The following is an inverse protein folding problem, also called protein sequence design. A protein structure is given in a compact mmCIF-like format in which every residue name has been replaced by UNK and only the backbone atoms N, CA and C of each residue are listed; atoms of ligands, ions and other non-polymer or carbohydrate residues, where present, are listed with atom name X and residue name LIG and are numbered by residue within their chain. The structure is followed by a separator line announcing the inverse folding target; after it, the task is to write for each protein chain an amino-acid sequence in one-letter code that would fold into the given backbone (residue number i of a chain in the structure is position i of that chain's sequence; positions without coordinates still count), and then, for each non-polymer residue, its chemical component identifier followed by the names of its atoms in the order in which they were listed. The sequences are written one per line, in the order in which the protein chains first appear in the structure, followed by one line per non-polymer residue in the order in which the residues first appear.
data_IF_898231355349
#
_entry.id   IF_898231355349
#
_cell.length_a   1.000
_cell.length_b   1.000
_cell.length_c   1.000
_cell.angle_alpha   90.00
_cell.angle_beta   90.00
_cell.angle_gamma   90.00
#
_symmetry.space_group_name_H-M   'P 1'
#
loop_
_entity.id
_entity.type
_entity.pdbx_description
1 polymer ?
#
# COMPACT_ATOMS: atom_id res chain seq x y z
N UNK A 1 -32.33 -18.10 -32.15
CA UNK A 1 -31.49 -16.59 -31.70
C UNK A 1 -31.86 -17.41 -29.61
N UNK A 2 -30.10 -17.64 -29.31
CA UNK A 2 -30.09 -18.60 -28.41
C UNK A 2 -29.42 -17.11 -27.49
N UNK A 3 -29.98 -16.63 -26.78
CA UNK A 3 -29.91 -15.75 -25.15
C UNK A 3 -28.76 -16.09 -25.08
N UNK A 4 -27.40 -15.12 -25.55
CA UNK A 4 -26.05 -14.75 -24.68
C UNK A 4 -25.86 -13.89 -23.79
N UNK A 5 -26.73 -14.07 -22.66
CA UNK A 5 -26.18 -13.21 -21.45
C UNK A 5 -26.19 -14.18 -20.65
N UNK A 6 -25.56 -14.85 -19.63
CA UNK A 6 -25.12 -15.02 -17.96
C UNK A 6 -24.19 -16.14 -18.00
N UNK A 7 -23.03 -15.59 -18.25
CA UNK A 7 -21.97 -16.25 -16.98
C UNK A 7 -21.09 -14.92 -16.69
N UNK A 8 -21.08 -13.67 -17.68
CA UNK A 8 -19.65 -12.75 -17.36
C UNK A 8 -20.07 -11.82 -15.97
N UNK A 9 -20.97 -11.54 -15.74
CA UNK A 9 -21.18 -11.00 -14.48
C UNK A 9 -20.91 -11.25 -13.57
N UNK A 10 -21.55 -12.58 -13.26
CA UNK A 10 -20.79 -13.10 -11.70
C UNK A 10 -19.44 -13.58 -12.18
N UNK A 11 -18.65 -13.79 -13.02
CA UNK A 11 -17.23 -13.61 -13.16
C UNK A 11 -16.78 -12.87 -12.32
N UNK A 12 -17.27 -11.39 -12.83
CA UNK A 12 -16.60 -10.52 -13.10
C UNK A 12 -16.35 -9.78 -10.86
N UNK A 13 -17.87 -9.94 -10.76
CA UNK A 13 -18.03 -9.57 -9.33
C UNK A 13 -17.16 -10.21 -8.34
N UNK A 14 -16.65 -11.59 -8.72
CA UNK A 14 -15.98 -12.67 -7.67
C UNK A 14 -14.37 -12.28 -7.77
N UNK A 15 -14.39 -11.63 -9.32
CA UNK A 15 -12.61 -11.05 -9.66
C UNK A 15 -12.23 -9.48 -8.95
N UNK A 16 -13.89 -8.64 -8.82
CA UNK A 16 -13.46 -7.13 -7.91
C UNK A 16 -13.27 -7.55 -6.78
N UNK A 17 -14.26 -8.45 -6.03
CA UNK A 17 -13.95 -8.97 -4.33
C UNK A 17 -12.93 -9.26 -4.14
N UNK A 18 -12.29 -10.45 -4.80
CA UNK A 18 -10.53 -10.54 -4.90
C UNK A 18 -10.13 -9.68 -5.00
N UNK A 19 -10.04 -8.80 -5.95
CA UNK A 19 -9.01 -7.62 -6.13
C UNK A 19 -9.00 -6.60 -4.96
N UNK A 20 -10.16 -6.67 -3.96
CA UNK A 20 -10.53 -5.65 -3.47
C UNK A 20 -9.80 -6.17 -1.85
N UNK A 21 -10.17 -7.91 -1.87
CA UNK A 21 -9.15 -8.32 -0.63
C UNK A 21 -7.60 -8.59 -0.81
N UNK A 22 -6.82 -8.69 -2.55
CA UNK A 22 -5.83 -8.13 -2.87
C UNK A 22 -5.22 -7.04 -2.28
N UNK A 23 -5.44 -6.08 -2.49
CA UNK A 23 -5.47 -4.95 -2.05
C UNK A 23 -5.40 -4.24 -0.74
N UNK A 24 -6.79 -4.40 0.10
CA UNK A 24 -6.05 -4.45 1.27
C UNK A 24 -5.25 -5.24 2.42
N UNK A 25 -4.96 -6.53 1.50
CA UNK A 25 -3.71 -6.93 2.34
C UNK A 25 -2.53 -6.65 1.69
N UNK A 26 -2.36 -5.62 0.70
CA UNK A 26 -1.18 -5.49 0.14
C UNK A 26 -1.21 -3.73 0.93
N UNK A 27 -2.29 -3.54 0.99
CA UNK A 27 -2.40 -1.96 1.84
C UNK A 27 -1.76 -2.00 3.45
N UNK A 28 -1.93 -2.87 4.43
CA UNK A 28 -1.87 -3.91 4.98
C UNK A 28 -0.11 -3.44 5.17
N UNK A 29 0.25 -4.78 4.57
CA UNK A 29 1.60 -5.05 4.31
C UNK A 29 2.67 -3.88 4.27
N UNK A 30 2.18 -2.86 3.81
CA UNK A 30 2.75 -1.57 3.23
C UNK A 30 2.68 -0.48 4.64
N UNK A 31 1.87 -0.71 5.13
CA UNK A 31 1.84 -0.03 6.62
C UNK A 31 2.83 -0.21 7.26
N UNK A 32 2.49 -1.91 7.68
CA UNK A 32 3.55 -2.39 8.50
C UNK A 32 5.20 -2.33 7.88
N UNK A 33 5.37 -2.03 6.53
CA UNK A 33 6.66 -2.04 6.35
C UNK A 33 7.19 -0.58 6.46
N UNK A 34 5.79 0.34 6.36
CA UNK A 34 6.17 1.62 6.74
C UNK A 34 5.99 2.11 8.12
N UNK A 35 6.13 1.47 9.03
CA UNK A 35 6.02 1.21 10.93
C UNK A 35 7.49 1.08 11.10
N UNK A 36 8.01 -0.36 10.46
CA UNK A 36 8.95 -0.42 11.08
C UNK A 36 10.24 0.19 10.27
N UNK A 37 9.91 0.75 9.06
CA UNK A 37 11.24 1.69 8.74
C UNK A 37 11.32 3.05 9.42
N UNK A 38 9.86 3.77 10.00
CA UNK A 38 10.48 4.88 10.52
C UNK A 38 10.85 4.22 12.05
N UNK A 39 10.79 3.11 12.63
CA UNK A 39 11.40 2.84 13.60
C UNK A 39 12.87 2.85 13.22
N UNK A 40 13.51 2.53 12.47
CA UNK A 40 14.85 2.11 11.92
C UNK A 40 15.49 3.55 11.50
N UNK A 41 14.38 4.68 10.85
CA UNK A 41 14.93 5.56 10.30
C UNK A 41 15.46 6.60 12.11
N UNK A 42 14.63 6.53 12.81
CA UNK A 42 14.07 6.77 14.06
C UNK A 42 15.94 6.56 14.99
N UNK A 43 15.74 5.01 14.87
CA UNK A 43 17.33 4.81 15.85
C UNK A 43 18.18 5.56 14.84
N UNK A 44 18.33 5.09 13.91
CA UNK A 44 19.69 5.62 12.99
C UNK A 44 20.22 7.40 12.63
N UNK A 45 18.63 8.11 13.21
CA UNK A 45 18.73 9.45 13.43
C UNK A 45 19.11 9.55 14.75
N UNK A 46 19.21 8.77 15.94
CA UNK A 46 18.95 9.82 17.06
C UNK A 46 19.99 8.33 17.87
N UNK A 47 20.03 7.36 17.57
CA UNK A 47 21.24 6.51 17.97
C UNK A 47 22.84 6.93 17.70
N UNK A 48 23.35 7.82 16.88
CA UNK A 48 24.50 8.24 16.77
C UNK A 48 24.56 9.85 16.94
N UNK A 49 25.50 10.12 17.71
CA UNK A 49 25.34 11.90 18.32
C UNK A 49 25.99 12.11 16.91
N UNK A 50 25.02 13.64 16.65
CA UNK A 50 25.85 14.07 15.00
C UNK A 50 27.43 14.20 14.74
N UNK A 51 28.10 14.51 15.99
CA UNK A 51 30.10 14.75 16.00
C UNK A 51 30.29 13.24 16.01
N UNK A 52 29.45 12.15 15.86
CA UNK A 52 29.94 10.81 15.89
C UNK A 52 29.47 10.22 14.18
N UNK A 53 28.60 10.96 13.43
CA UNK A 53 27.94 10.75 11.97
C UNK A 53 29.04 10.31 11.00
N UNK A 54 29.20 9.87 9.81
CA UNK A 54 29.91 9.36 8.78
C UNK A 54 28.75 10.01 8.04
N UNK A 55 29.83 10.64 6.76
CA UNK A 55 28.39 10.72 5.37
C UNK A 55 27.66 9.88 5.19
N UNK A 56 28.43 8.36 5.36
CA UNK A 56 27.73 7.32 4.72
C UNK A 56 26.34 7.02 5.78
N UNK A 57 26.18 7.17 7.34
CA UNK A 57 25.47 6.95 7.69
C UNK A 57 24.29 8.82 7.69
N UNK A 58 24.58 9.46 7.40
CA UNK A 58 23.64 10.75 6.94
C UNK A 58 22.97 10.46 5.53
N UNK A 59 23.47 9.49 4.42
CA UNK A 59 23.15 9.37 3.32
C UNK A 59 22.12 8.42 3.74
N UNK A 60 22.43 7.42 4.57
CA UNK A 60 21.61 6.00 4.73
C UNK A 60 20.43 6.90 5.72
N UNK A 61 20.21 8.30 6.63
CA UNK A 61 19.22 8.53 6.72
C UNK A 61 17.89 9.30 6.45
N UNK A 62 19.25 9.65 5.14
CA UNK A 62 18.24 10.57 4.21
C UNK A 62 17.53 9.31 3.20
N UNK A 63 17.97 8.59 2.76
CA UNK A 63 17.90 7.29 1.96
C UNK A 63 16.40 6.80 2.63
N UNK A 64 16.36 6.47 4.08
CA UNK A 64 15.54 5.80 5.02
C UNK A 64 14.07 6.95 4.73
N UNK A 65 14.14 8.10 4.41
CA UNK A 65 13.50 9.05 5.10
C UNK A 65 12.65 8.75 3.69
N UNK A 66 13.37 9.08 2.66
CA UNK A 66 12.55 8.71 1.30
C UNK A 66 12.03 7.57 1.25
N UNK A 67 12.22 6.72 1.67
CA UNK A 67 12.01 5.54 1.38
C UNK A 67 10.34 5.63 2.32
N UNK A 68 10.18 5.96 3.43
CA UNK A 68 9.42 5.82 4.37
C UNK A 68 8.15 7.10 3.67
N UNK A 69 8.41 7.75 3.18
CA UNK A 69 7.77 8.92 2.02
C UNK A 69 6.66 8.41 1.43
N UNK A 70 7.67 7.35 0.33
CA UNK A 70 7.05 6.41 -0.55
C UNK A 70 6.30 5.29 -0.45
N UNK A 71 6.49 4.53 0.76
CA UNK A 71 5.79 3.95 1.51
C UNK A 71 4.18 4.50 1.92
N UNK A 72 4.26 5.27 2.55
CA UNK A 72 3.60 6.08 2.81
C UNK A 72 2.33 6.61 2.09
N UNK A 73 3.04 6.90 0.84
CA UNK A 73 1.99 7.42 -0.58
C UNK A 73 1.54 6.23 -1.38
N UNK A 74 2.19 5.25 -0.91
CA UNK A 74 1.86 3.78 -1.76
C UNK A 74 0.65 3.24 -0.75
N UNK A 75 0.50 3.20 0.71
CA UNK A 75 -0.55 3.43 1.29
C UNK A 75 -1.89 3.92 0.95
N UNK A 76 -1.38 5.03 0.69
CA UNK A 76 -2.80 5.93 0.50
C UNK A 76 -3.46 5.68 -1.11
N UNK A 77 -2.56 5.36 -2.20
CA UNK A 77 -2.91 4.89 -3.11
C UNK A 77 -3.58 3.88 -3.58
N UNK A 78 -3.38 3.03 -2.85
CA UNK A 78 -4.10 1.43 -2.28
C UNK A 78 -5.27 1.68 -1.52
N UNK A 79 -5.11 2.33 -0.41
CA UNK A 79 -6.69 2.95 0.12
C UNK A 79 -7.82 3.51 -1.34
N UNK A 80 -6.70 4.46 -1.99
CA UNK A 80 -8.06 4.93 -2.86
C UNK A 80 -8.24 3.63 -3.59
N UNK A 81 -7.48 2.75 -4.41
CA UNK A 81 -7.63 1.52 -4.86
C UNK A 81 -8.76 1.22 -4.42
N UNK A 82 -8.75 0.29 -2.88
CA UNK A 82 -9.51 -0.21 -2.58
C UNK A 82 -11.11 0.03 -2.32
N UNK A 83 -10.88 1.54 -2.25
CA UNK A 83 -12.23 2.36 -2.20
C UNK A 83 -13.07 2.03 -3.29
N UNK A 84 -12.44 2.57 -4.77
CA UNK A 84 -13.01 2.23 -6.22
C UNK A 84 -13.35 0.85 -6.19
N UNK A 85 -12.43 -0.06 -6.03
CA UNK A 85 -12.94 -1.43 -6.40
C UNK A 85 -14.30 -1.70 -5.54
N UNK A 86 -14.75 -1.61 -4.19
CA UNK A 86 -15.62 -1.44 -3.22
C UNK A 86 -16.89 -0.57 -3.83
N UNK A 87 -16.48 0.43 -4.42
CA UNK A 87 -17.48 1.06 -5.10
C UNK A 87 -18.06 0.65 -6.26
N UNK A 88 -17.72 0.15 -7.22
CA UNK A 88 -17.59 -0.80 -8.70
C UNK A 88 -18.44 -2.10 -8.05
N UNK A 89 -18.02 -2.73 -7.24
CA UNK A 89 -18.52 -3.83 -6.72
C UNK A 89 -19.85 -3.81 -6.15
N UNK A 90 -20.43 -2.71 -5.30
CA UNK A 90 -22.00 -2.06 -4.67
C UNK A 90 -22.40 -1.84 -6.33
N UNK A 91 -21.98 -1.04 -7.32
CA UNK A 91 -22.85 -0.96 -8.62
C UNK A 91 -22.98 -2.22 -8.92
N UNK A 92 -22.67 -3.18 -9.17
CA UNK A 92 -22.67 -4.10 -9.60
C UNK A 92 -23.85 -5.46 -9.28
N UNK A 93 -24.00 -5.16 -8.23
CA UNK A 93 -25.50 -6.20 -6.82
C UNK A 93 -26.54 -5.15 -6.76
N UNK A 94 -26.47 -4.05 -7.32
CA UNK A 94 -27.54 -3.60 -7.29
C UNK A 94 -28.53 -3.57 -8.79
#
# INVERSE_FOLDING_TARGET
MPDLNAPESSSNSRAVERALDESKQVKKTVEEAADELAVVHVVLDKGVSEDARTDDLDRAIEQTDQIEKKLSKSVDLLEKVAEALETESHKKAS
#
